data_IF_847933647516
#
_entry.id   IF_847933647516
#
_cell.length_a   1.000
_cell.length_b   1.000
_cell.length_c   1.000
_cell.angle_alpha   90.00
_cell.angle_beta   90.00
_cell.angle_gamma   90.00
#
_symmetry.space_group_name_H-M   'P 1'
#
loop_
_entity.id
_entity.type
_entity.pdbx_description
1 polymer ?
#
# COMPACT_ATOMS: atom_id res chain seq x y z
N UNK A 1 15.85 8.27 10.97
CA UNK A 1 15.33 8.25 12.56
C UNK A 1 14.05 8.01 11.99
N UNK A 2 12.95 6.71 12.43
CA UNK A 2 11.52 6.73 11.94
C UNK A 2 10.90 7.57 13.19
N UNK A 3 10.32 8.76 12.62
CA UNK A 3 9.72 9.71 13.20
C UNK A 3 8.08 9.41 13.01
N UNK A 4 7.18 9.79 13.77
CA UNK A 4 5.85 10.02 13.68
C UNK A 4 4.99 10.99 14.12
N UNK A 5 3.80 11.52 13.76
CA UNK A 5 2.82 12.84 14.28
C UNK A 5 2.30 11.84 15.28
N UNK A 6 1.94 12.10 16.22
CA UNK A 6 1.39 11.54 17.74
C UNK A 6 0.22 12.73 17.68
N UNK A 7 -0.81 11.97 17.69
CA UNK A 7 -2.02 13.15 17.93
C UNK A 7 -2.74 12.74 19.56
N UNK A 8 -2.97 14.12 19.95
CA UNK A 8 -3.72 13.89 21.27
C UNK A 8 -5.00 14.56 21.49
N UNK A 9 -5.67 13.75 20.89
CA UNK A 9 -7.59 14.13 20.05
C UNK A 9 -8.46 15.39 21.89
N UNK A 10 -8.05 15.18 23.12
CA UNK A 10 -8.34 15.67 23.84
C UNK A 10 -7.54 17.27 24.00
N UNK A 11 -6.88 17.63 23.17
CA UNK A 11 -6.24 18.94 23.37
C UNK A 11 -6.83 19.75 21.84
N UNK A 12 -7.92 18.72 20.95
CA UNK A 12 -7.97 19.58 19.91
C UNK A 12 -8.94 19.91 19.72
N UNK A 13 -9.36 21.13 19.02
CA UNK A 13 -10.14 22.09 18.98
C UNK A 13 -10.84 22.34 17.77
N UNK A 14 -10.24 21.76 16.68
CA UNK A 14 -11.19 21.97 15.06
C UNK A 14 -10.54 23.48 14.79
N UNK A 15 -9.23 23.83 15.30
CA UNK A 15 -8.88 25.72 14.86
C UNK A 15 -8.55 25.67 13.71
N UNK A 16 -8.05 24.53 12.52
CA UNK A 16 -7.68 24.63 11.17
C UNK A 16 -6.30 24.93 10.86
N UNK A 17 -4.90 25.71 11.87
CA UNK A 17 -3.57 26.28 11.42
C UNK A 17 -2.79 25.14 10.79
N UNK A 18 -3.53 23.54 11.56
CA UNK A 18 -2.59 22.32 11.03
C UNK A 18 -2.98 22.34 9.68
N UNK A 19 -4.10 22.24 8.84
CA UNK A 19 -4.62 22.12 8.17
C UNK A 19 -3.65 23.80 6.57
N UNK A 20 -4.06 24.94 7.12
CA UNK A 20 -3.23 25.80 6.45
C UNK A 20 -1.95 25.82 6.73
N UNK A 21 -1.19 24.90 7.06
CA UNK A 21 0.53 25.34 7.19
C UNK A 21 0.73 24.27 6.90
N UNK A 22 -0.24 23.26 6.14
CA UNK A 22 0.34 22.00 5.38
C UNK A 22 0.22 22.33 4.19
N UNK A 23 -0.97 23.26 3.95
CA UNK A 23 -0.93 23.50 2.39
C UNK A 23 -0.23 24.49 2.10
N UNK A 24 0.06 25.63 3.00
CA UNK A 24 1.43 26.26 3.03
C UNK A 24 2.77 25.74 2.21
N UNK A 25 3.06 24.61 3.24
CA UNK A 25 4.32 24.30 3.33
C UNK A 25 4.19 23.03 1.98
N UNK A 26 3.63 22.75 1.36
CA UNK A 26 3.42 22.05 0.23
C UNK A 26 2.80 23.21 -1.18
N UNK A 27 2.89 24.11 -1.31
CA UNK A 27 2.78 25.18 -2.13
C UNK A 27 4.04 25.73 -2.74
N UNK A 28 3.89 25.81 -4.37
CA UNK A 28 5.32 26.05 -5.07
C UNK A 28 5.62 27.97 -4.47
N UNK A 29 4.57 28.58 -3.84
CA UNK A 29 4.81 29.78 -3.49
C UNK A 29 5.11 29.98 -1.57
N UNK A 30 5.16 29.13 -1.42
CA UNK A 30 4.93 28.86 0.63
C UNK A 30 4.27 30.45 1.70
N UNK A 31 3.13 31.37 0.56
CA UNK A 31 2.40 31.83 1.26
C UNK A 31 1.15 31.60 0.90
N UNK A 32 0.01 31.66 1.96
CA UNK A 32 -1.61 30.72 2.05
C UNK A 32 -1.88 31.90 1.03
N UNK A 33 -1.59 33.77 0.51
CA UNK A 33 -2.70 34.14 0.25
C UNK A 33 -1.76 34.04 -1.40
N UNK A 34 -1.18 33.90 -2.06
CA UNK A 34 -0.75 33.08 -3.21
C UNK A 34 -0.70 31.23 -3.49
N UNK A 35 -0.71 30.94 -2.33
CA UNK A 35 -1.52 29.31 -2.85
C UNK A 35 -2.44 29.43 -3.18
N UNK A 36 -3.61 30.06 -2.78
CA UNK A 36 -4.90 29.86 -3.00
C UNK A 36 -5.49 30.47 -4.11
N UNK A 37 -4.59 31.66 -4.19
CA UNK A 37 -5.28 33.00 -5.29
C UNK A 37 -4.73 32.15 -6.52
N UNK A 38 -3.39 31.66 -6.89
CA UNK A 38 -2.66 31.70 -7.78
C UNK A 38 -2.08 30.76 -8.18
N UNK A 39 -2.09 29.40 -7.27
CA UNK A 39 -2.16 28.02 -7.78
C UNK A 39 -3.09 27.92 -8.17
N UNK A 40 -2.77 27.06 -9.69
CA UNK A 40 -3.99 26.26 -9.99
C UNK A 40 -3.19 24.84 -10.71
N UNK A 41 -3.72 23.79 -10.38
CA UNK A 41 -4.93 22.71 -9.07
C UNK A 41 -4.47 23.86 -7.47
N UNK A 42 -5.31 24.46 -6.78
CA UNK A 42 -5.05 24.70 -5.49
C UNK A 42 -4.04 23.32 -5.04
N UNK A 43 -3.40 23.48 -3.57
CA UNK A 43 -2.69 22.46 -3.14
C UNK A 43 -3.88 22.24 -1.67
N UNK A 44 -4.16 20.84 -1.85
CA UNK A 44 -4.90 20.49 -0.17
C UNK A 44 -4.52 20.07 0.61
N UNK A 45 -5.26 20.18 1.44
CA UNK A 45 -3.96 19.57 3.39
C UNK A 45 -3.96 18.42 2.60
N UNK A 46 -2.73 17.68 2.96
CA UNK A 46 -2.53 16.19 3.23
C UNK A 46 -3.58 15.81 4.67
N UNK A 47 -3.43 16.23 5.47
CA UNK A 47 -4.53 16.07 6.56
C UNK A 47 -5.64 16.16 6.68
N UNK A 48 -6.56 15.93 7.38
CA UNK A 48 -8.13 16.43 7.13
C UNK A 48 -8.54 16.42 9.36
N UNK A 49 -9.55 17.41 9.19
CA UNK A 49 -9.78 17.64 10.61
C UNK A 49 -11.45 17.12 10.42
N UNK A 50 -11.87 16.07 11.26
CA UNK A 50 -12.80 15.53 12.05
C UNK A 50 -13.46 16.31 13.03
N UNK A 51 -14.73 16.58 13.07
CA UNK A 51 -14.90 16.80 14.14
C UNK A 51 -16.75 16.24 14.39
N UNK A 52 -17.49 15.17 15.23
CA UNK A 52 -18.11 14.86 15.57
C UNK A 52 -18.79 14.62 16.87
N UNK A 53 -19.48 15.25 17.36
CA UNK A 53 -19.78 15.81 19.02
C UNK A 53 -19.15 15.81 19.51
N UNK A 54 -18.12 15.20 21.02
CA UNK A 54 -17.26 15.58 21.70
C UNK A 54 -15.78 15.09 20.78
N UNK A 55 -15.78 14.72 19.88
CA UNK A 55 -14.47 13.84 19.30
C UNK A 55 -13.88 15.30 18.26
N UNK A 56 -13.14 15.71 18.28
CA UNK A 56 -12.17 16.42 17.10
C UNK A 56 -10.13 15.77 17.14
N UNK A 57 -10.25 15.66 15.90
CA UNK A 57 -9.01 15.26 15.61
C UNK A 57 -8.44 15.33 14.32
N UNK A 58 -7.33 15.65 14.08
CA UNK A 58 -6.74 15.57 12.63
C UNK A 58 -6.43 13.89 12.33
N UNK A 59 -7.33 13.34 11.29
CA UNK A 59 -6.94 12.66 10.59
C UNK A 59 -5.57 12.64 9.79
N UNK A 60 -4.76 12.34 9.98
CA UNK A 60 -3.52 12.25 9.37
C UNK A 60 -2.85 10.76 8.93
N UNK A 61 -1.85 10.37 7.90
CA UNK A 61 -1.08 9.39 7.92
C UNK A 61 -0.61 8.93 9.08
N UNK A 62 -0.24 7.61 9.34
CA UNK A 62 0.39 7.46 10.66
C UNK A 62 1.77 7.09 10.10
N UNK A 63 2.25 6.62 9.32
CA UNK A 63 3.32 6.34 8.50
C UNK A 63 3.37 4.95 8.88
N UNK A 64 2.78 3.66 9.09
CA UNK A 64 2.48 2.65 9.46
C UNK A 64 3.69 2.12 9.15
N UNK A 65 4.20 1.01 10.28
CA UNK A 65 5.67 0.03 10.60
C UNK A 65 4.96 -0.78 9.49
N UNK A 66 4.09 -1.56 9.44
CA UNK A 66 3.19 -2.10 8.32
C UNK A 66 2.27 -1.44 7.47
N UNK A 67 2.97 -0.97 6.26
CA UNK A 67 2.07 -0.40 5.61
C UNK A 67 1.39 -0.59 4.33
N UNK A 68 -0.13 -1.22 4.48
CA UNK A 68 -1.00 -2.01 4.01
C UNK A 68 -1.56 -1.11 2.84
N UNK A 69 -1.42 0.19 2.49
CA UNK A 69 -1.15 1.26 1.54
C UNK A 69 -0.14 0.62 0.35
N UNK A 70 0.96 0.50 1.10
CA UNK A 70 2.07 -0.10 -0.06
C UNK A 70 1.60 -1.15 -0.67
N UNK A 71 1.16 -2.43 -0.05
CA UNK A 71 1.12 -3.51 -0.60
C UNK A 71 -0.06 -3.20 -1.97
N UNK A 72 -1.08 -2.43 -1.16
CA UNK A 72 -2.37 -2.24 -1.97
C UNK A 72 -1.92 -1.53 -3.18
N UNK A 73 -1.10 -0.81 -3.41
CA UNK A 73 -0.43 -0.03 -4.56
C UNK A 73 -0.10 -0.44 -6.01
N UNK A 74 -1.03 -0.72 -6.73
CA UNK A 74 -0.78 -1.34 -8.02
C UNK A 74 0.12 -0.86 -8.94
N UNK A 75 0.54 0.25 -8.87
CA UNK A 75 1.19 0.67 -9.83
C UNK A 75 3.15 1.15 -9.13
N UNK A 76 2.84 0.47 -7.98
CA UNK A 76 4.61 0.45 -6.79
C UNK A 76 4.85 2.17 -6.93
N UNK A 77 3.66 3.14 -6.66
CA UNK A 77 3.79 4.72 -6.43
C UNK A 77 4.07 4.78 -5.16
N UNK A 78 3.68 3.59 -4.07
CA UNK A 78 3.98 4.25 -2.59
C UNK A 78 5.06 3.16 -1.98
N UNK A 79 6.08 3.95 -0.99
CA UNK A 79 7.07 3.34 -0.65
C UNK A 79 7.33 3.49 0.82
N UNK A 80 7.87 2.23 1.59
CA UNK A 80 8.44 2.87 2.64
C UNK A 80 10.02 3.37 2.37
N UNK A 81 10.12 4.53 2.86
CA UNK A 81 11.93 5.05 2.82
C UNK A 81 12.18 4.88 3.88
N UNK A 82 13.87 4.79 3.82
CA UNK A 82 14.68 4.60 5.06
C UNK A 82 14.40 5.59 6.20
N UNK A 83 13.84 6.74 6.44
CA UNK A 83 13.60 7.22 7.56
C UNK A 83 11.82 7.12 8.10
N UNK A 84 11.68 5.56 7.55
CA UNK A 84 10.25 5.33 7.99
C UNK A 84 9.03 5.57 7.61
N UNK A 85 9.18 7.07 6.64
CA UNK A 85 8.27 7.77 6.35
C UNK A 85 7.85 6.56 5.19
N UNK A 86 6.66 6.20 4.74
CA UNK A 86 5.56 5.85 3.77
C UNK A 86 5.48 7.20 2.79
N UNK A 87 5.66 7.28 1.35
CA UNK A 87 6.00 8.34 0.19
C UNK A 87 5.14 7.67 -1.12
N UNK A 88 5.01 8.84 -1.64
CA UNK A 88 3.90 8.57 -2.63
C UNK A 88 4.82 8.97 -4.00
N UNK A 89 5.32 8.08 -4.86
CA UNK A 89 5.72 8.75 -6.21
C UNK A 89 4.36 9.60 -7.27
N UNK A 90 4.22 10.55 -7.27
CA UNK A 90 2.97 11.03 -8.14
C UNK A 90 3.06 10.70 -9.72
N UNK A 91 4.00 10.68 -9.90
CA UNK A 91 4.21 10.32 -11.44
C UNK A 91 4.05 9.05 -11.34
N UNK A 92 4.27 8.14 -10.47
CA UNK A 92 3.71 6.47 -10.52
C UNK A 92 2.27 6.69 -10.33
N UNK A 93 1.91 7.16 -9.64
CA UNK A 93 1.19 7.01 -9.23
C UNK A 93 -0.85 7.11 -10.26
N UNK A 94 -1.48 5.85 -10.85
CA UNK A 94 -2.21 5.83 -11.18
C UNK A 94 -3.82 6.50 -11.17
N UNK A 95 -3.90 6.81 -10.11
CA UNK A 95 -4.91 6.93 -9.47
C UNK A 95 -6.41 5.90 -8.71
N UNK A 96 -5.56 4.52 -9.00
CA UNK A 96 -6.76 3.67 -8.87
C UNK A 96 -7.51 3.91 -7.42
N UNK A 97 -7.26 3.97 -6.40
CA UNK A 97 -8.24 4.53 -5.15
C UNK A 97 -7.69 3.42 -3.98
N UNK A 98 -6.96 2.03 -4.53
CA UNK A 98 -6.47 0.86 -3.73
C UNK A 98 -6.19 1.13 -2.48
N UNK A 99 -5.17 2.36 -2.48
CA UNK A 99 -4.38 2.81 -1.03
C UNK A 99 -5.37 3.32 -0.31
N UNK A 100 -6.61 4.01 -1.02
CA UNK A 100 -7.25 4.61 -0.36
C UNK A 100 -8.10 3.43 0.74
N UNK A 101 -8.95 2.15 -0.20
CA UNK A 101 -9.23 1.18 0.48
C UNK A 101 -8.33 0.38 2.08
N UNK A 102 -7.28 0.49 1.60
CA UNK A 102 -6.89 -0.21 2.08
C UNK A 102 -6.05 0.35 3.53
N UNK A 103 -6.28 1.77 3.46
CA UNK A 103 -5.74 2.15 4.61
C UNK A 103 -6.75 2.26 6.02
N UNK A 104 -6.86 1.23 6.95
CA UNK A 104 -7.10 1.63 8.02
C UNK A 104 -7.54 2.91 8.97
N UNK A 105 -6.50 4.08 8.66
CA UNK A 105 -7.43 4.99 9.25
C UNK A 105 -7.72 6.03 8.42
N UNK A 106 -8.33 5.55 7.43
CA UNK A 106 -8.80 6.94 6.48
C UNK A 106 -8.23 7.82 5.98
N UNK A 107 -6.77 7.73 5.90
CA UNK A 107 -5.70 9.05 5.66
C UNK A 107 -5.44 8.98 4.49
N UNK A 108 -5.56 8.41 3.30
CA UNK A 108 -4.76 8.63 2.05
C UNK A 108 -6.63 8.99 1.53
N UNK A 109 -6.65 9.84 0.76
CA UNK A 109 -7.56 10.66 -0.21
C UNK A 109 -7.23 10.54 -1.75
N UNK A 110 -8.26 11.08 -2.44
CA UNK A 110 -8.02 11.38 -3.95
C UNK A 110 -7.64 12.69 -4.14
N UNK A 111 -6.76 13.37 -4.83
CA UNK A 111 -6.64 14.85 -5.82
C UNK A 111 -7.51 14.65 -6.86
N UNK A 112 -8.89 14.56 -6.81
CA UNK A 112 -9.84 13.99 -7.72
C UNK A 112 -9.90 15.76 -8.58
N UNK A 113 -9.42 16.85 -8.41
CA UNK A 113 -9.23 17.58 -9.03
C UNK A 113 -8.33 17.93 -10.30
N UNK A 114 -7.53 17.23 -10.26
CA UNK A 114 -6.69 16.54 -11.72
C UNK A 114 -7.00 16.30 -12.66
N UNK A 115 -6.55 16.09 -14.10
CA UNK A 115 -6.93 15.76 -14.62
C UNK A 115 -6.89 13.93 -14.83
N UNK A 116 -5.81 13.77 -14.41
CA UNK A 116 -5.93 12.29 -13.74
C UNK A 116 -5.79 12.06 -11.93
N UNK A 117 -6.39 11.38 -11.45
CA UNK A 117 -6.63 11.65 -9.99
C UNK A 117 -5.44 11.52 -9.44
N UNK A 118 -5.18 11.97 -8.45
CA UNK A 118 -3.54 11.28 -7.40
C UNK A 118 -4.34 11.46 -6.19
N UNK A 119 -3.34 9.97 -5.62
CA UNK A 119 -3.37 9.74 -4.44
C UNK A 119 -2.53 10.82 -3.31
N UNK A 120 -3.22 11.17 -2.17
CA UNK A 120 -3.10 12.15 -1.21
C UNK A 120 -2.97 12.06 -0.09
N UNK A 121 -1.73 12.30 0.84
CA UNK A 121 -1.39 11.82 2.15
C UNK A 121 -0.64 12.34 2.80
N UNK A 122 -0.30 12.38 4.03
CA UNK A 122 0.65 12.98 4.23
C UNK A 122 2.34 12.43 4.20
N UNK A 123 3.30 13.14 4.07
CA UNK A 123 4.74 12.91 3.57
C UNK A 123 5.54 12.98 4.70
N UNK A 124 5.09 13.56 6.10
CA UNK A 124 5.80 14.25 6.94
C UNK A 124 7.11 15.17 6.36
N UNK A 125 6.84 15.86 5.88
CA UNK A 125 7.75 17.63 5.11
C UNK A 125 9.07 16.95 5.03
N UNK A 126 9.56 16.56 4.07
CA UNK A 126 10.95 15.69 3.91
C UNK A 126 11.69 17.19 4.72
N UNK A 127 11.76 18.52 3.57
CA UNK A 127 12.33 19.63 3.67
C UNK A 127 11.96 20.37 5.29
N UNK A 128 11.88 19.82 6.08
CA UNK A 128 11.88 20.08 7.33
C UNK A 128 12.33 19.66 8.82
N UNK A 129 13.13 20.09 9.82
CA UNK A 129 13.11 19.51 11.12
C UNK A 129 11.78 18.72 11.56
N UNK A 130 10.44 19.65 11.35
CA UNK A 130 9.39 19.52 12.21
C UNK A 130 8.20 19.12 11.37
N UNK A 131 7.26 18.79 11.02
CA UNK A 131 6.38 19.05 9.80
C UNK A 131 5.18 19.90 10.41
N UNK A 132 4.80 21.22 8.98
CA UNK A 132 4.10 22.61 9.90
C UNK A 132 3.06 22.26 10.30
N UNK A 133 2.36 20.58 10.24
CA UNK A 133 1.07 20.88 11.31
C UNK A 133 1.52 21.06 12.46
N UNK A 134 2.24 20.28 12.44
CA UNK A 134 2.74 19.95 14.36
C UNK A 134 3.35 21.54 14.96
N UNK A 135 4.48 22.25 14.15
CA UNK A 135 4.66 23.80 14.50
C UNK A 135 3.81 24.45 14.47
N UNK A 136 2.43 24.19 13.78
CA UNK A 136 1.56 25.57 13.44
C UNK A 136 0.56 24.98 14.73
N UNK A 137 0.52 23.58 15.45
CA UNK A 137 -0.30 23.48 16.75
C UNK A 137 -0.81 24.12 17.68
N UNK A 138 -1.55 25.60 18.32
CA UNK A 138 -1.20 26.33 19.19
C UNK A 138 -1.16 25.25 20.32
N UNK A 139 -2.12 24.39 20.48
CA UNK A 139 -2.93 23.33 21.83
C UNK A 139 -1.68 22.32 22.14
N UNK A 140 -0.58 22.24 21.38
CA UNK A 140 0.29 20.50 21.02
C UNK A 140 -0.89 19.78 20.99
N UNK A 141 -1.98 19.82 19.90
CA UNK A 141 -2.68 18.29 20.03
C UNK A 141 -1.65 17.56 18.89
N UNK A 142 -0.92 17.64 18.23
CA UNK A 142 -0.06 17.35 17.20
C UNK A 142 1.49 17.51 18.18
N UNK A 143 2.38 16.40 18.00
CA UNK A 143 3.88 16.46 18.35
C UNK A 143 4.82 15.58 17.25
N UNK A 144 5.76 15.49 17.18
CA UNK A 144 6.47 14.94 16.41
C UNK A 144 7.36 14.36 17.25
N UNK A 145 7.60 12.54 17.46
CA UNK A 145 7.95 11.88 18.28
C UNK A 145 8.80 10.48 17.46
N UNK A 146 9.66 10.08 17.99
CA UNK A 146 10.54 8.82 17.57
C UNK A 146 9.41 7.72 17.83
N UNK A 147 9.18 6.83 16.96
CA UNK A 147 8.28 5.71 17.10
C UNK A 147 9.01 4.86 18.60
N UNK A 148 10.15 4.69 18.37
CA UNK A 148 10.53 3.49 19.41
C UNK A 148 10.03 4.12 21.16
N UNK A 149 9.96 5.39 21.53
CA UNK A 149 9.16 6.09 22.43
C UNK A 149 7.97 5.91 22.68
N UNK A 150 7.27 5.34 21.65
CA UNK A 150 6.18 5.32 22.11
C UNK A 150 5.14 3.83 22.56
N UNK A 151 4.62 3.81 23.13
CA UNK A 151 4.44 2.23 23.91
C UNK A 151 3.20 1.75 22.52
N UNK A 152 3.22 0.40 22.43
CA UNK A 152 3.10 -0.07 21.03
C UNK A 152 1.39 -0.47 21.30
N UNK A 153 0.75 -0.21 22.19
CA UNK A 153 -0.48 -0.68 22.76
C UNK A 153 -1.55 -0.54 21.94
N UNK A 154 -1.50 0.53 20.45
CA UNK A 154 -2.00 0.88 19.50
C UNK A 154 -2.12 -0.94 18.15
N UNK A 155 -2.60 -1.27 18.63
CA UNK A 155 -3.41 -2.05 17.76
C UNK A 155 -3.11 -3.41 16.42
N UNK A 156 -2.56 -4.31 16.73
CA UNK A 156 -2.88 -5.94 15.90
C UNK A 156 -4.35 -5.44 15.41
N UNK A 157 -4.56 -5.08 14.59
CA UNK A 157 -6.08 -5.32 13.90
C UNK A 157 -5.50 -7.22 13.94
N UNK A 158 -6.26 -8.13 14.78
CA UNK A 158 -5.95 -9.27 14.75
C UNK A 158 -7.38 -9.85 14.31
N UNK A 159 -6.90 -9.97 12.93
CA UNK A 159 -8.12 -11.09 12.28
C UNK A 159 -7.65 -12.35 13.26
N UNK A 160 -8.92 -13.00 13.20
CA UNK A 160 -8.73 -14.29 13.71
C UNK A 160 -7.68 -15.06 12.48
N UNK A 161 -6.76 -15.82 12.71
CA UNK A 161 -6.36 -16.67 12.09
C UNK A 161 -6.76 -17.75 12.45
N UNK A 162 -7.33 -18.90 11.79
CA UNK A 162 -7.59 -20.15 12.08
C UNK A 162 -6.63 -21.23 11.74
N UNK A 163 -6.17 -21.74 12.93
CA UNK A 163 -4.95 -21.99 12.78
C UNK A 163 -4.03 -21.84 13.03
N UNK A 164 -2.31 -21.90 13.20
CA UNK A 164 -1.04 -21.01 13.83
C UNK A 164 -0.56 -22.12 12.03
N UNK A 165 -0.14 -21.28 11.14
CA UNK A 165 0.15 -21.20 9.90
C UNK A 165 1.95 -21.56 9.91
N UNK A 166 2.62 -22.68 9.61
CA UNK A 166 3.42 -23.54 9.85
C UNK A 166 4.09 -23.65 8.16
N UNK A 167 5.44 -23.46 8.40
CA UNK A 167 6.23 -23.69 6.68
C UNK A 167 6.18 -25.08 6.77
N UNK A 168 6.89 -25.96 5.43
CA UNK A 168 6.95 -24.87 4.15
C UNK A 168 5.43 -24.23 3.76
N UNK A 169 5.41 -23.03 3.76
CA UNK A 169 4.83 -22.01 2.80
C UNK A 169 4.72 -22.74 1.40
N UNK A 170 3.08 -22.80 0.91
CA UNK A 170 2.80 -22.94 -1.15
C UNK A 170 2.04 -21.63 -1.11
N UNK A 171 2.40 -20.76 -1.97
CA UNK A 171 1.31 -19.79 -2.62
C UNK A 171 1.42 -19.83 -4.39
N UNK A 172 0.35 -20.35 -4.75
CA UNK A 172 -0.22 -20.15 -5.75
C UNK A 172 -0.78 -19.16 -6.91
N UNK A 173 0.21 -18.50 -7.40
CA UNK A 173 -0.30 -17.37 -8.24
C UNK A 173 0.85 -16.47 -8.17
N UNK A 174 1.29 -15.33 -9.04
CA UNK A 174 2.68 -14.61 -8.90
C UNK A 174 2.59 -13.04 -8.75
N UNK A 175 0.91 -12.72 -8.92
CA UNK A 175 -0.19 -11.65 -8.31
C UNK A 175 0.41 -10.89 -7.24
N UNK A 176 -0.54 -9.34 -7.56
CA UNK A 176 -0.64 -8.27 -5.57
C UNK A 176 -0.69 -9.35 -4.49
N UNK A 177 -1.79 -10.07 -4.95
CA UNK A 177 -2.26 -11.17 -4.00
C UNK A 177 -1.47 -11.84 -3.39
N UNK A 178 -0.24 -12.09 -3.67
CA UNK A 178 1.23 -13.07 -3.74
C UNK A 178 2.25 -12.32 -2.57
N UNK A 179 2.73 -10.83 -3.70
CA UNK A 179 3.36 -10.15 -2.99
C UNK A 179 3.06 -9.38 -1.66
N UNK A 180 1.81 -9.28 -1.14
CA UNK A 180 1.29 -8.99 0.05
C UNK A 180 1.42 -10.56 0.88
N UNK A 181 1.03 -11.21 0.43
CA UNK A 181 0.88 -12.79 1.20
C UNK A 181 2.11 -13.22 1.74
N UNK A 182 3.29 -12.66 1.07
CA UNK A 182 5.46 -13.06 1.06
C UNK A 182 5.25 -12.75 2.23
N UNK A 183 5.18 -10.94 2.10
CA UNK A 183 5.16 -9.74 3.34
C UNK A 183 4.74 -10.12 4.11
N UNK A 184 2.78 -10.79 4.42
CA UNK A 184 2.88 -11.19 5.62
C UNK A 184 3.14 -11.91 6.48
N UNK A 185 3.50 -13.62 5.89
CA UNK A 185 4.55 -14.51 5.78
C UNK A 185 5.64 -14.08 6.33
N UNK A 186 6.58 -12.69 5.64
CA UNK A 186 7.47 -12.78 6.39
C UNK A 186 7.51 -11.86 7.44
N UNK A 187 6.44 -11.31 8.17
CA UNK A 187 6.55 -10.19 9.02
C UNK A 187 5.83 -11.20 10.49
N UNK A 188 5.62 -12.36 10.10
CA UNK A 188 5.06 -13.17 11.50
C UNK A 188 6.09 -14.35 11.16
N UNK A 189 6.97 -15.06 10.08
CA UNK A 189 7.76 -16.32 10.17
C UNK A 189 8.67 -15.57 9.28
N UNK A 190 9.74 -15.04 9.68
CA UNK A 190 10.70 -14.74 9.44
C UNK A 190 12.00 -15.47 8.24
N UNK A 191 12.12 -16.99 9.20
CA UNK A 191 12.81 -17.62 8.19
C UNK A 191 12.06 -19.16 7.74
N UNK A 192 10.60 -19.06 7.81
CA UNK A 192 10.49 -20.05 7.21
C UNK A 192 10.36 -20.33 5.37
N UNK A 193 10.57 -21.52 4.98
CA UNK A 193 10.60 -22.25 3.52
C UNK A 193 9.09 -21.04 3.08
N UNK A 194 9.47 -20.66 1.51
CA UNK A 194 7.89 -20.12 1.02
C UNK A 194 8.36 -20.86 -0.20
N UNK A 195 7.72 -21.29 -1.00
CA UNK A 195 7.47 -21.75 -2.74
C UNK A 195 6.46 -20.97 -3.38
N UNK A 196 6.65 -20.79 -4.47
CA UNK A 196 5.52 -19.57 -5.39
C UNK A 196 6.03 -20.14 -6.67
N UNK A 197 4.49 -20.87 -6.78
CA UNK A 197 3.99 -21.59 -8.19
C UNK A 197 3.55 -20.48 -8.63
N UNK A 198 3.65 -20.14 -10.32
CA UNK A 198 3.06 -19.45 -11.42
C UNK A 198 3.29 -19.30 -12.29
N UNK A 199 2.33 -19.24 -13.40
CA UNK A 199 2.79 -19.83 -14.99
C UNK A 199 3.64 -18.64 -15.33
N UNK A 200 3.48 -17.40 -14.65
CA UNK A 200 4.18 -16.32 -15.10
C UNK A 200 5.88 -16.30 -14.91
N UNK A 201 6.92 -15.99 -16.14
CA UNK A 201 8.20 -15.88 -15.69
C UNK A 201 8.51 -14.76 -15.74
N UNK A 202 7.43 -13.40 -15.51
CA UNK A 202 8.01 -12.16 -15.27
C UNK A 202 7.39 -11.91 -13.96
N UNK A 203 8.31 -11.14 -12.85
CA UNK A 203 7.82 -10.55 -12.07
C UNK A 203 6.72 -9.66 -11.45
N UNK A 204 6.26 -9.30 -10.29
CA UNK A 204 5.35 -9.21 -9.68
C UNK A 204 4.83 -7.56 -10.90
N UNK A 205 3.31 -8.10 -11.94
CA UNK A 205 3.21 -7.37 -12.89
C UNK A 205 1.31 -7.38 -12.83
N UNK A 206 1.19 -5.98 -12.86
CA UNK A 206 -0.14 -5.70 -12.44
C UNK A 206 -1.28 -5.90 -13.82
N UNK A 207 -2.26 -6.95 -13.88
CA UNK A 207 -2.98 -6.38 -14.98
C UNK A 207 -4.06 -4.90 -15.18
N UNK A 208 -3.98 -4.90 -14.27
CA UNK A 208 -4.82 -3.08 -14.01
C UNK A 208 -3.32 -2.44 -15.05
N UNK A 209 -2.54 -2.09 -15.13
CA UNK A 209 -1.88 -1.42 -16.01
C UNK A 209 -1.82 -2.08 -17.17
N UNK A 210 -2.34 -2.85 -17.47
CA UNK A 210 -2.09 -4.12 -19.35
C UNK A 210 -3.08 -2.24 -20.57
N UNK A 211 -3.70 -1.56 -19.82
CA UNK A 211 -4.67 -0.56 -20.41
C UNK A 211 -3.42 -0.05 -21.24
N UNK A 212 -2.26 0.45 -20.49
CA UNK A 212 -1.10 1.58 -20.60
C UNK A 212 -0.21 0.96 -21.07
N UNK A 213 0.07 -0.05 -21.31
CA UNK A 213 0.81 -1.00 -21.86
C UNK A 213 0.33 -1.24 -23.36
N UNK A 214 -0.51 -1.60 -23.66
CA UNK A 214 -1.24 -1.92 -24.56
C UNK A 214 -1.05 -0.62 -25.96
N UNK A 215 -1.24 0.62 -25.14
CA UNK A 215 -1.32 1.97 -25.86
C UNK A 215 0.49 2.05 -25.89
N UNK A 216 1.36 2.31 -25.36
CA UNK A 216 2.79 2.43 -24.72
C UNK A 216 3.89 1.47 -25.61
N UNK A 217 3.36 0.32 -25.44
CA UNK A 217 4.16 -0.59 -25.64
C UNK A 217 5.29 -1.19 -24.89
N UNK A 218 5.43 -0.57 -23.63
CA UNK A 218 6.75 -0.20 -22.70
C UNK A 218 6.00 -1.60 -21.80
N UNK A 219 6.96 -2.51 -21.83
CA UNK A 219 6.61 -3.76 -20.52
C UNK A 219 7.13 -3.26 -19.34
N UNK A 220 8.06 -2.59 -19.09
CA UNK A 220 8.76 -2.37 -18.11
C UNK A 220 7.54 -1.12 -17.20
N UNK A 221 6.62 -0.67 -17.89
CA UNK A 221 5.17 0.03 -17.07
C UNK A 221 4.36 -1.00 -16.62
N UNK A 222 4.39 -2.28 -16.40
CA UNK A 222 3.65 -3.60 -15.87
C UNK A 222 4.04 -3.63 -14.72
N UNK A 223 5.27 -3.80 -14.34
CA UNK A 223 5.94 -4.38 -13.32
C UNK A 223 5.53 -3.29 -12.51
N UNK A 224 4.90 -3.72 -11.26
CA UNK A 224 5.06 -2.24 -9.88
C UNK A 224 5.71 -3.02 -8.38
N UNK A 225 6.91 -3.89 -8.31
CA UNK A 225 7.98 -4.51 -7.93
C UNK A 225 9.10 -4.65 -8.49
N UNK A 226 10.30 -4.30 -8.46
CA UNK A 226 10.96 -4.75 -8.66
C UNK A 226 11.43 -5.94 -9.17
N UNK A 227 11.95 -6.48 -9.97
CA UNK A 227 11.75 -8.26 -10.59
C UNK A 227 12.58 -9.05 -10.10
N UNK A 228 13.24 -8.48 -8.94
CA UNK A 228 13.89 -9.35 -8.06
C UNK A 228 12.92 -9.88 -7.03
N UNK A 229 11.77 -8.80 -6.70
CA UNK A 229 11.00 -8.92 -5.24
C UNK A 229 10.90 -9.78 -4.45
N UNK A 230 10.75 -11.32 -5.41
CA UNK A 230 10.57 -12.56 -4.80
C UNK A 230 11.58 -12.92 -3.79
N UNK A 231 12.75 -12.71 -4.60
CA UNK A 231 13.93 -13.08 -3.82
C UNK A 231 14.33 -12.40 -3.29
N UNK A 232 14.57 -11.09 -3.08
CA UNK A 232 14.45 -10.49 -2.05
C UNK A 232 13.83 -10.65 -0.46
N UNK A 233 12.77 -11.13 -0.55
CA UNK A 233 12.20 -12.06 0.46
C UNK A 233 12.24 -13.30 0.56
N UNK A 234 13.46 -13.96 -0.10
CA UNK A 234 13.73 -15.14 0.04
C UNK A 234 12.44 -16.07 -0.15
N UNK A 235 12.44 -15.96 -1.33
CA UNK A 235 10.72 -17.06 -1.59
C UNK A 235 11.87 -17.66 -2.91
N UNK A 236 11.32 -18.77 -2.69
CA UNK A 236 11.82 -20.11 -3.77
C UNK A 236 10.40 -19.70 -5.42
N UNK A 237 10.91 -19.43 -6.14
CA UNK A 237 9.56 -19.17 -7.21
C UNK A 237 10.47 -20.18 -8.13
N UNK A 238 9.13 -21.29 -8.46
CA UNK A 238 9.03 -22.10 -9.59
C UNK A 238 8.46 -21.50 -10.88
N UNK A 239 8.79 -20.99 -11.67
CA UNK A 239 8.66 -20.07 -12.16
C UNK A 239 8.39 -20.49 -13.98
N UNK A 240 7.10 -20.67 -14.61
CA UNK A 240 6.54 -21.23 -15.44
C UNK A 240 5.38 -22.64 -15.22
N UNK A 241 5.37 -22.71 -13.81
CA UNK A 241 4.92 -24.06 -13.47
C UNK A 241 3.48 -23.23 -12.95
N UNK A 242 2.71 -24.78 -13.35
CA UNK A 242 1.24 -24.51 -13.12
C UNK A 242 1.12 -25.76 -11.95
N UNK A 243 0.13 -24.80 -10.87
CA UNK A 243 -0.64 -26.17 -10.06
C UNK A 243 -1.81 -26.61 -10.82
N UNK A 244 -1.69 -27.93 -10.47
CA UNK A 244 -2.89 -28.37 -11.74
C UNK A 244 -4.20 -29.16 -10.32
N UNK A 245 -3.63 -29.55 -9.27
CA UNK A 245 -4.82 -30.00 -8.52
C UNK A 245 -3.92 -30.06 -6.78
N UNK A 246 -5.33 -29.78 -6.10
CA UNK A 246 -4.65 -29.93 -4.48
C UNK A 246 -5.07 -30.99 -3.62
N UNK A 247 -4.07 -31.68 -3.31
CA UNK A 247 -4.79 -32.84 -2.18
C UNK A 247 -4.89 -32.36 -0.93
N UNK A 248 -5.83 -31.97 -0.40
CA UNK A 248 -6.35 -31.24 1.34
C UNK A 248 -5.58 -32.12 1.98
N UNK A 249 -5.92 -33.61 2.18
CA UNK A 249 -6.22 -34.57 2.75
C UNK A 249 -4.13 -34.92 3.25
N UNK A 250 -3.42 -34.86 2.13
CA UNK A 250 -2.12 -34.88 2.63
C UNK A 250 -1.28 -33.88 2.33
N UNK A 251 -2.10 -32.66 2.15
CA UNK A 251 -1.46 -31.78 2.29
C UNK A 251 -0.12 -31.35 0.85
N UNK A 252 -1.04 -31.87 -0.02
CA UNK A 252 -0.06 -31.74 -1.08
C UNK A 252 -0.44 -30.62 -2.53
N UNK A 253 0.17 -30.02 -3.39
CA UNK A 253 -0.01 -29.70 -4.36
C UNK A 253 0.40 -30.47 -5.37
N UNK A 254 -0.01 -30.55 -6.49
CA UNK A 254 0.31 -31.36 -7.88
C UNK A 254 0.25 -30.52 -8.91
N UNK A 255 1.55 -30.32 -9.48
CA UNK A 255 2.60 -29.45 -10.41
C UNK A 255 2.07 -30.19 -12.24
N UNK A 256 1.84 -29.03 -12.93
CA UNK A 256 2.18 -29.25 -14.62
C UNK A 256 3.30 -30.59 -14.91
N UNK A 257 3.86 -30.85 -14.59
CA UNK A 257 5.36 -31.82 -14.96
C UNK A 257 5.25 -33.41 -14.30
N UNK A 258 3.81 -32.91 -13.42
CA UNK A 258 3.64 -34.69 -12.68
C UNK A 258 4.15 -34.55 -11.13
N UNK A 259 5.11 -33.66 -10.37
CA UNK A 259 5.61 -33.57 -9.75
C UNK A 259 4.61 -32.82 -8.48
N UNK A 260 4.66 -33.26 -6.90
CA UNK A 260 4.19 -32.73 -6.35
C UNK A 260 4.66 -32.11 -4.94
N UNK A 261 4.61 -31.11 -4.52
CA UNK A 261 4.91 -30.21 -3.43
C UNK A 261 4.18 -30.26 -2.21
N UNK A 262 4.81 -30.64 -1.01
CA UNK A 262 4.02 -30.63 -0.18
C UNK A 262 3.78 -28.99 1.22
N UNK A 263 3.22 -29.08 1.49
CA UNK A 263 2.39 -27.93 2.69
C UNK A 263 2.14 -28.00 3.76
N UNK A 264 3.03 -27.01 4.31
CA UNK A 264 2.50 -26.93 6.29
C UNK A 264 1.35 -25.77 6.01
N UNK A 265 0.94 -24.46 5.10
CA UNK A 265 0.14 -23.63 4.71
C UNK A 265 0.20 -23.68 3.53
N UNK A 266 -1.16 -23.05 2.88
CA UNK A 266 -1.53 -23.17 1.56
C UNK A 266 -2.18 -21.40 1.48
N UNK A 267 -1.24 -20.78 0.29
CA UNK A 267 -1.93 -19.64 0.09
C UNK A 267 -2.49 -19.54 -1.43
N UNK A 268 -3.38 -19.08 -1.87
CA UNK A 268 -4.23 -19.62 -2.88
C UNK A 268 -4.14 -18.02 -3.62
N UNK A 269 -3.51 -17.77 -4.74
CA UNK A 269 -3.11 -15.72 -5.20
C UNK A 269 -3.52 -16.30 -6.64
N UNK A 270 -4.45 -17.09 -7.27
CA UNK A 270 -4.80 -16.60 -8.55
C UNK A 270 -5.23 -16.06 -9.27
N UNK A 271 -6.20 -15.24 -8.27
CA UNK A 271 -6.77 -13.60 -9.00
C UNK A 271 -8.15 -14.53 -9.91
N UNK A 272 -8.64 -14.14 -10.35
CA UNK A 272 -9.96 -14.00 -10.76
C UNK A 272 -9.49 -14.34 -12.41
N UNK A 273 -10.52 -15.13 -13.81
CA UNK A 273 -10.44 -15.01 -14.50
C UNK A 273 -11.77 -14.29 -15.50
N UNK A 274 -11.80 -13.46 -15.98
CA UNK A 274 -12.58 -12.28 -16.66
C UNK A 274 -13.51 -13.45 -17.44
N UNK A 275 -14.69 -13.29 -17.15
CA UNK A 275 -16.01 -14.20 -18.22
C UNK A 275 -16.04 -13.73 -19.41
N UNK A 276 -15.94 -14.21 -20.10
CA UNK A 276 -16.16 -14.14 -21.71
C UNK A 276 -17.77 -14.23 -21.84
N UNK A 277 -18.41 -13.45 -22.33
CA UNK A 277 -20.13 -13.19 -22.28
C UNK A 277 -20.20 -14.19 -23.30
N UNK A 278 -21.39 -15.16 -23.74
CA UNK A 278 -21.51 -15.70 -24.67
C UNK A 278 -22.19 -14.49 -26.05
N UNK A 279 -21.88 -13.78 -26.49
CA UNK A 279 -22.24 -13.14 -28.23
C UNK A 279 -21.53 -13.48 -29.00
N UNK A 280 -22.14 -13.43 -30.28
CA UNK A 280 -21.78 -13.73 -31.64
C UNK A 280 -20.53 -12.95 -32.11
N UNK A 281 -19.97 -13.92 -32.40
CA UNK A 281 -18.08 -13.60 -33.02
C UNK A 281 -17.13 -13.67 -31.48
N UNK A 282 -17.80 -14.02 -30.27
CA UNK A 282 -16.83 -14.18 -29.06
C UNK A 282 -15.95 -15.22 -29.53
N UNK A 283 -16.00 -16.31 -30.16
CA UNK A 283 -15.17 -17.27 -30.83
C UNK A 283 -13.61 -16.84 -31.74
N UNK A 284 -13.51 -15.57 -32.02
CA UNK A 284 -12.77 -14.89 -33.00
C UNK A 284 -11.65 -14.01 -31.92
N UNK A 285 -11.64 -14.33 -30.43
CA UNK A 285 -10.77 -13.42 -29.52
C UNK A 285 -9.18 -14.41 -29.55
#
# INVERSE_FOLDING_TARGET
>A
MDCIVRINEDNCVTCHPCEVACIVAHSRYGDPIKAYRLENPRPLPMSLLVHRGPVSLPVICRHCEHPFCVDACLSGALSKEADGAVRINVQKCIGCASCVMACPFGAIRLRKDLPQPKALKCDLCPERDLPACVQACPNRALTFEVRSTVDSEARRCALEVVGEPASPYVIIGGGIAAAAGVRGIRSADPDGDIYLIAPEVIGCYSKALLAHFLIDGEHHKLLYREPDYFAQYNVEWLQGRRATAIDVERNRVQLDDGSQLTYGSLLICTGGRPFVPPMDGSDKA
#
